data_IF_813351713299
#
_entry.id   IF_813351713299
#
_cell.length_a   1.000
_cell.length_b   1.000
_cell.length_c   1.000
_cell.angle_alpha   90.00
_cell.angle_beta   90.00
_cell.angle_gamma   90.00
#
_symmetry.space_group_name_H-M   'P 1'
#
loop_
_entity.id
_entity.type
_entity.pdbx_description
1 polymer ?
#
# COMPACT_ATOMS: atom_id res chain seq x y z
N UNK A 1 -7.45 14.48 12.52
CA UNK A 1 -7.48 12.70 12.35
C UNK A 1 -6.61 12.17 11.78
N UNK A 2 -5.52 11.47 12.26
CA UNK A 2 -4.22 10.94 11.38
C UNK A 2 -4.16 9.49 10.61
N UNK A 3 -3.58 9.24 9.93
CA UNK A 3 -3.51 8.35 8.91
C UNK A 3 -2.43 7.72 8.90
N UNK A 4 -2.37 6.39 8.92
CA UNK A 4 -1.53 5.00 9.00
C UNK A 4 -1.41 4.68 8.11
N UNK A 5 -0.47 4.46 7.10
CA UNK A 5 0.09 3.29 6.39
C UNK A 5 1.16 2.52 6.56
N UNK A 6 0.92 1.43 5.69
CA UNK A 6 1.65 0.25 6.28
C UNK A 6 2.66 -0.22 4.90
N UNK A 7 3.63 -0.45 4.82
CA UNK A 7 4.60 -1.21 4.03
C UNK A 7 4.37 -2.43 4.38
N UNK A 8 3.91 -3.17 3.74
CA UNK A 8 3.71 -4.60 4.12
C UNK A 8 4.82 -5.54 4.10
N UNK A 9 5.41 -6.37 4.64
CA UNK A 9 6.22 -7.24 3.82
C UNK A 9 5.03 -9.07 3.60
N UNK A 10 5.99 -9.64 2.55
CA UNK A 10 5.56 -11.13 2.74
C UNK A 10 5.35 -12.12 4.17
N UNK A 11 6.66 -11.86 4.22
CA UNK A 11 6.83 -12.69 5.96
C UNK A 11 7.32 -11.84 7.14
N UNK A 12 7.44 -12.28 8.50
CA UNK A 12 7.71 -11.81 9.50
C UNK A 12 9.53 -12.03 9.39
N UNK A 13 10.14 -12.26 8.77
CA UNK A 13 11.60 -12.83 8.67
C UNK A 13 12.53 -11.54 7.98
N UNK A 14 11.77 -10.11 8.09
CA UNK A 14 12.06 -8.88 7.71
C UNK A 14 11.03 -7.97 8.37
N UNK A 15 11.26 -6.86 8.91
CA UNK A 15 10.24 -5.56 9.97
C UNK A 15 9.43 -5.32 8.70
N UNK A 16 7.59 -5.47 8.81
CA UNK A 16 7.24 -4.58 8.09
C UNK A 16 7.56 -3.28 8.67
N UNK A 17 6.88 -1.90 7.96
CA UNK A 17 7.06 -0.47 8.42
C UNK A 17 5.75 0.03 8.69
N UNK A 18 5.85 1.17 9.57
CA UNK A 18 4.35 1.92 9.46
C UNK A 18 5.23 3.25 9.60
N UNK A 19 4.13 4.08 8.96
CA UNK A 19 4.67 5.71 8.88
C UNK A 19 2.78 6.45 9.83
N UNK A 20 3.15 7.22 10.50
CA UNK A 20 1.92 7.92 10.96
C UNK A 20 1.90 9.22 10.62
N UNK A 21 0.71 9.65 9.54
CA UNK A 21 0.73 10.96 9.49
C UNK A 21 -0.40 11.91 10.25
N UNK A 22 0.09 12.99 10.60
CA UNK A 22 -1.20 14.09 11.64
C UNK A 22 -2.06 14.89 10.22
N UNK A 23 -3.13 15.22 10.61
CA UNK A 23 -4.03 16.28 9.59
C UNK A 23 -3.05 17.43 8.93
N UNK A 24 -2.31 17.50 9.26
CA UNK A 24 -1.02 18.68 8.97
C UNK A 24 0.10 17.96 7.66
N UNK A 25 -0.24 16.87 7.50
CA UNK A 25 0.94 16.24 6.65
C UNK A 25 2.28 15.54 7.53
N UNK A 26 2.36 15.69 8.52
CA UNK A 26 3.66 15.58 9.10
C UNK A 26 3.75 14.63 9.87
N UNK A 27 4.68 13.72 9.93
CA UNK A 27 5.33 12.74 10.36
C UNK A 27 5.61 12.45 12.01
N UNK A 28 4.56 11.66 12.38
CA UNK A 28 4.55 11.97 13.88
C UNK A 28 5.11 10.33 14.62
N UNK A 29 4.90 9.61 13.88
CA UNK A 29 5.30 7.69 13.68
C UNK A 29 6.17 7.51 12.75
N UNK A 30 7.11 7.13 12.81
CA UNK A 30 7.50 6.03 11.85
C UNK A 30 8.08 4.50 12.92
N UNK A 31 7.43 3.82 12.41
CA UNK A 31 8.53 2.62 13.61
C UNK A 31 8.04 1.14 12.21
N UNK A 32 8.37 -0.12 13.10
CA UNK A 32 8.53 -1.45 12.52
C UNK A 32 7.55 -1.97 13.15
N UNK A 33 7.33 -3.71 12.95
CA UNK A 33 6.69 -4.31 13.55
C UNK A 33 7.06 -6.14 12.59
N UNK A 34 7.27 -6.85 12.91
CA UNK A 34 7.23 -8.15 12.43
C UNK A 34 5.82 -8.95 12.68
N UNK A 35 5.20 -9.23 13.26
CA UNK A 35 3.80 -9.72 13.73
C UNK A 35 2.44 -8.92 13.32
N UNK A 36 1.67 -8.94 13.44
CA UNK A 36 0.38 -8.86 12.73
C UNK A 36 -0.41 -8.14 13.89
N UNK A 37 0.35 -8.84 15.20
CA UNK A 37 -0.69 -8.54 16.37
C UNK A 37 0.36 -7.37 17.17
N UNK A 38 1.42 -6.61 16.72
CA UNK A 38 2.19 -5.68 16.87
C UNK A 38 1.29 -4.58 16.23
N UNK A 39 1.04 -4.78 14.83
CA UNK A 39 0.44 -3.25 14.29
C UNK A 39 -1.30 -3.46 14.95
N UNK A 40 -1.65 -4.28 14.76
CA UNK A 40 -3.21 -4.45 15.59
C UNK A 40 -3.39 -3.44 17.04
N UNK A 41 -2.06 -3.86 18.06
CA UNK A 41 -1.51 -3.08 19.33
C UNK A 41 -1.57 -1.55 18.90
N UNK A 42 -0.55 -1.50 17.77
CA UNK A 42 -0.30 -0.03 17.60
C UNK A 42 -1.17 0.69 16.79
N UNK A 43 -2.21 0.07 16.10
CA UNK A 43 -3.59 0.76 15.68
C UNK A 43 -4.59 0.78 16.55
N UNK A 44 -4.36 0.18 17.68
CA UNK A 44 -5.66 -0.08 19.16
C UNK A 44 -4.80 1.86 19.56
N UNK A 45 -3.81 1.19 19.92
CA UNK A 45 -2.94 2.75 20.78
C UNK A 45 -3.34 4.20 20.24
N UNK A 46 -2.99 4.66 18.76
CA UNK A 46 -3.16 5.78 18.02
C UNK A 46 -4.56 5.97 17.27
N UNK A 47 -5.07 4.70 16.86
CA UNK A 47 -6.37 4.56 16.51
C UNK A 47 -6.33 6.18 15.52
N UNK A 48 -5.89 5.81 14.49
CA UNK A 48 -5.78 6.11 13.23
C UNK A 48 -7.38 5.92 12.64
N UNK A 49 -7.65 7.57 11.73
CA UNK A 49 -9.33 7.46 11.04
C UNK A 49 -8.65 6.89 9.90
N UNK A 50 -7.97 6.32 9.29
CA UNK A 50 -7.66 5.42 7.88
C UNK A 50 -6.31 4.84 8.11
N UNK A 51 -6.26 3.31 7.54
CA UNK A 51 -5.63 2.68 7.38
C UNK A 51 -5.06 2.60 5.89
N UNK A 52 -3.89 2.71 5.50
CA UNK A 52 -2.99 2.52 4.25
C UNK A 52 -2.14 1.41 3.72
N UNK A 53 -2.64 0.71 3.28
CA UNK A 53 -2.03 -0.57 3.09
C UNK A 53 -1.37 -0.91 1.83
N UNK A 54 -0.58 -1.31 1.72
CA UNK A 54 0.62 -1.05 0.20
C UNK A 54 0.95 -2.77 -0.09
N UNK A 55 -0.44 -3.57 -0.02
CA UNK A 55 -0.73 -4.67 -0.54
C UNK A 55 -1.73 -4.57 -1.08
N UNK A 56 -2.23 -6.05 -1.74
CA UNK A 56 -3.59 -6.75 -2.26
C UNK A 56 -4.24 -6.93 -0.76
N UNK A 57 -5.50 -6.36 -1.18
CA UNK A 57 -6.42 -6.74 0.21
C UNK A 57 -7.61 -7.65 0.26
N UNK A 58 -7.46 -8.30 -1.59
CA UNK A 58 -8.60 -9.03 -2.16
C UNK A 58 -8.16 -9.97 -3.23
N UNK A 59 -9.14 -10.83 -3.25
CA UNK A 59 -8.79 -11.91 -4.08
C UNK A 59 -9.62 -11.29 -6.10
N UNK A 60 -9.57 -11.90 -6.84
CA UNK A 60 -10.42 -11.73 -8.05
C UNK A 60 -11.36 -12.65 -8.01
N UNK A 61 -12.50 -12.02 -8.86
CA UNK A 61 -13.83 -12.76 -8.89
C UNK A 61 -13.31 -14.09 -9.32
N UNK A 62 -14.51 -14.80 -8.33
CA UNK A 62 -14.32 -16.45 -9.07
C UNK A 62 -13.51 -17.27 -8.03
N UNK A 63 -12.06 -16.52 -7.79
CA UNK A 63 -10.83 -17.23 -7.33
C UNK A 63 -11.57 -17.41 -5.58
N UNK A 64 -11.29 -18.66 -4.76
CA UNK A 64 -11.05 -18.90 -3.40
C UNK A 64 -9.54 -18.94 -2.96
N UNK A 65 -8.35 -19.03 -3.95
CA UNK A 65 -7.13 -19.11 -3.70
C UNK A 65 -6.17 -19.11 -4.53
N UNK A 66 -4.92 -19.05 -4.46
CA UNK A 66 -3.97 -18.41 -5.66
C UNK A 66 -3.02 -19.64 -5.67
N UNK A 67 -3.80 -21.04 -5.18
CA UNK A 67 -2.81 -22.64 -5.55
C UNK A 67 -3.32 -23.04 -6.77
N UNK A 68 -2.29 -23.08 -7.17
CA UNK A 68 -2.18 -23.73 -8.82
C UNK A 68 -3.33 -25.23 -9.18
N UNK A 69 -2.80 -26.20 -8.18
CA UNK A 69 -3.83 -27.57 -7.85
C UNK A 69 -5.26 -27.31 -7.74
N UNK A 70 -6.06 -25.79 -7.15
CA UNK A 70 -7.07 -25.31 -6.87
C UNK A 70 -8.11 -25.18 -7.89
N UNK A 71 -9.29 -26.10 -8.13
CA UNK A 71 -10.15 -26.02 -9.36
C UNK A 71 -10.67 -24.56 -9.75
N UNK A 72 -10.91 -23.80 -8.76
CA UNK A 72 -11.14 -22.40 -8.51
C UNK A 72 -10.78 -21.91 -10.08
N UNK A 73 -11.73 -20.59 -10.57
CA UNK A 73 -11.37 -20.49 -12.07
C UNK A 73 -12.12 -19.02 -11.94
N UNK A 74 -11.23 -17.72 -12.15
CA UNK A 74 -11.89 -16.68 -12.40
C UNK A 74 -13.17 -16.18 -13.25
N UNK A 75 -14.28 -15.50 -12.62
CA UNK A 75 -15.33 -15.23 -12.87
C UNK A 75 -15.33 -14.86 -14.64
N UNK A 76 -13.91 -13.92 -14.95
CA UNK A 76 -14.06 -13.39 -16.28
C UNK A 76 -12.82 -14.45 -16.75
N UNK A 77 -12.86 -15.01 -17.77
CA UNK A 77 -11.79 -15.86 -18.20
C UNK A 77 -10.63 -15.42 -19.18
N UNK A 78 -10.85 -14.14 -19.74
CA UNK A 78 -9.57 -13.40 -20.06
C UNK A 78 -9.20 -12.66 -19.22
N UNK A 79 -9.36 -12.48 -18.09
CA UNK A 79 -8.72 -11.70 -16.83
C UNK A 79 -7.27 -12.70 -16.66
N UNK A 80 -6.29 -11.36 -16.41
CA UNK A 80 -4.93 -11.90 -15.71
C UNK A 80 -5.13 -11.70 -14.05
N UNK A 81 -5.88 -10.95 -13.67
CA UNK A 81 -5.96 -10.64 -12.48
C UNK A 81 -7.60 -9.75 -12.10
N UNK A 82 -7.34 -8.78 -10.75
CA UNK A 82 -7.88 -7.81 -10.65
C UNK A 82 -8.50 -6.67 -11.50
N UNK A 83 -9.55 -6.64 -11.52
CA UNK A 83 -9.94 -4.94 -12.46
C UNK A 83 -8.76 -4.06 -12.02
N UNK A 84 -8.80 -3.56 -11.14
CA UNK A 84 -7.66 -2.43 -10.78
C UNK A 84 -6.36 -2.93 -11.42
N UNK A 85 -5.66 -3.78 -11.33
CA UNK A 85 -4.18 -4.03 -11.55
C UNK A 85 -4.39 -4.05 -13.46
N UNK A 86 -5.51 -3.91 -14.27
CA UNK A 86 -5.69 -3.98 -15.80
C UNK A 86 -5.58 -2.71 -15.85
N UNK A 87 -6.60 -1.95 -15.21
CA UNK A 87 -6.76 -0.24 -14.88
C UNK A 87 -5.42 0.09 -14.71
N UNK A 88 -4.67 -0.20 -13.99
CA UNK A 88 -3.47 0.04 -13.63
C UNK A 88 -2.33 0.01 -15.04
N UNK A 89 -2.61 -1.14 -15.69
CA UNK A 89 -1.80 -1.38 -16.58
C UNK A 89 -2.29 -0.41 -18.14
N UNK A 90 -3.46 -0.28 -17.88
CA UNK A 90 -3.59 0.71 -19.30
C UNK A 90 -3.22 2.40 -19.07
N UNK A 91 -3.00 2.51 -17.89
CA UNK A 91 -2.06 4.19 -17.35
C UNK A 91 -0.50 3.77 -17.22
N UNK A 92 -0.22 2.77 -17.74
CA UNK A 92 1.17 2.80 -18.08
C UNK A 92 1.81 1.97 -16.90
N UNK A 93 1.09 1.97 -15.67
CA UNK A 93 1.93 1.69 -14.52
C UNK A 93 1.92 0.01 -14.22
N UNK A 94 2.97 -0.55 -13.99
CA UNK A 94 3.16 -1.70 -13.81
C UNK A 94 3.04 -2.41 -12.66
N UNK A 95 2.60 -3.69 -12.46
CA UNK A 95 2.07 -4.12 -10.98
C UNK A 95 2.17 -5.86 -11.45
N UNK A 96 2.18 -6.53 -9.94
CA UNK A 96 2.67 -8.04 -10.08
C UNK A 96 1.13 -8.42 -9.99
N UNK A 97 0.45 -9.22 -10.76
CA UNK A 97 -1.11 -9.89 -11.11
C UNK A 97 -1.26 -10.61 -9.73
N UNK A 98 -2.49 -10.30 -8.92
CA UNK A 98 -3.18 -11.33 -8.06
C UNK A 98 -3.87 -12.38 -8.94
N UNK A 99 -2.59 -13.56 -9.28
CA UNK A 99 -3.46 -14.96 -9.99
C UNK A 99 -3.19 -16.20 -9.57
N UNK A 100 -3.46 -17.28 -9.59
CA UNK A 100 -2.75 -18.66 -9.65
C UNK A 100 -1.33 -18.44 -10.22
N UNK A 101 -0.39 -18.94 -8.67
CA UNK A 101 0.90 -18.58 -8.85
C UNK A 101 1.66 -17.61 -8.68
N UNK A 102 0.82 -17.06 -7.95
CA UNK A 102 1.34 -15.48 -7.83
C UNK A 102 2.96 -15.39 -7.27
N UNK A 103 3.75 -14.93 -7.86
CA UNK A 103 5.59 -14.87 -6.48
C UNK A 103 4.82 -13.94 -5.82
N UNK A 104 3.80 -13.31 -5.71
CA UNK A 104 3.82 -12.62 -3.94
C UNK A 104 2.48 -13.01 -3.56
N UNK A 105 2.37 -14.37 -3.62
CA UNK A 105 1.45 -14.68 -2.88
C UNK A 105 0.75 -14.74 -1.80
N UNK A 106 2.40 -14.98 -0.71
CA UNK A 106 2.14 -14.48 0.67
C UNK A 106 1.75 -13.51 1.35
N UNK A 107 2.31 -12.40 0.34
CA UNK A 107 1.75 -11.08 0.65
C UNK A 107 0.53 -10.62 0.49
N UNK A 108 -0.24 -11.54 -0.57
CA UNK A 108 -1.52 -11.06 -0.91
C UNK A 108 -2.35 -11.66 0.60
N UNK A 109 -2.03 -12.76 0.62
CA UNK A 109 -2.64 -13.79 1.63
C UNK A 109 -2.75 -13.20 3.11
N UNK A 110 -1.47 -12.34 3.75
CA UNK A 110 -1.00 -11.62 4.60
C UNK A 110 -1.98 -10.08 4.76
N UNK A 111 -2.09 -9.73 3.38
CA UNK A 111 -2.68 -8.42 3.26
C UNK A 111 -3.96 -8.63 3.50
N UNK A 112 -4.98 -9.53 2.32
CA UNK A 112 -6.17 -10.24 2.61
C UNK A 112 -6.57 -10.01 4.11
N UNK A 113 -6.02 -11.19 5.07
CA UNK A 113 -6.04 -11.49 6.16
C UNK A 113 -6.46 -10.29 7.17
N UNK A 114 -5.07 -9.32 7.09
CA UNK A 114 -4.72 -8.24 7.91
C UNK A 114 -6.11 -7.33 7.39
N UNK A 115 -6.64 -7.27 6.53
CA UNK A 115 -7.51 -6.19 6.03
C UNK A 115 -9.16 -7.08 6.74
N UNK A 116 -9.32 -8.43 6.76
CA UNK A 116 -10.57 -8.64 7.10
C UNK A 116 -10.44 -8.47 8.73
N UNK A 117 -9.27 -8.78 9.62
CA UNK A 117 -9.40 -8.48 10.93
C UNK A 117 -9.23 -7.02 11.31
N UNK A 118 -8.36 -6.18 10.34
CA UNK A 118 -8.80 -4.35 10.61
C UNK A 118 -10.15 -4.11 10.43
N UNK A 119 -11.03 -4.72 9.20
CA UNK A 119 -12.34 -3.87 9.17
C UNK A 119 -13.10 -4.86 10.36
N UNK A 120 -13.19 -6.21 10.64
CA UNK A 120 -14.07 -6.54 11.42
C UNK A 120 -13.87 -5.80 13.27
N UNK A 121 -12.95 -5.47 13.05
CA UNK A 121 -12.36 -4.04 14.48
C UNK A 121 -13.28 -3.07 14.34
N UNK A 122 -13.78 -2.68 13.42
CA UNK A 122 -14.49 -1.30 12.75
C UNK A 122 -13.38 -0.31 12.34
N UNK A 123 -12.36 -0.49 11.37
CA UNK A 123 -11.38 0.27 11.32
C UNK A 123 -10.94 0.58 9.37
N UNK A 124 -11.40 1.82 9.09
CA UNK A 124 -11.51 2.08 7.76
C UNK A 124 -9.80 1.96 6.70
N UNK A 125 -10.12 0.49 6.00
CA UNK A 125 -8.77 0.20 5.48
C UNK A 125 -9.39 0.20 3.98
N UNK A 126 -7.95 1.06 3.39
CA UNK A 126 -7.19 1.26 1.84
C UNK A 126 -6.80 0.66 1.17
N UNK A 127 -6.47 -0.28 -0.28
CA UNK A 127 -5.78 -0.52 -0.63
C UNK A 127 -4.84 0.70 -1.51
N UNK A 128 -3.68 0.75 -0.95
CA UNK A 128 -2.27 1.54 -1.91
C UNK A 128 -1.14 1.23 -2.30
N UNK A 129 -1.10 1.60 -3.41
CA UNK A 129 0.22 1.16 -4.27
C UNK A 129 1.52 2.17 -4.32
N UNK A 130 2.37 1.74 -3.52
CA UNK A 130 3.44 3.11 -3.65
C UNK A 130 3.92 3.05 -4.79
N UNK A 131 4.37 2.63 -5.56
CA UNK A 131 4.75 2.30 -6.64
C UNK A 131 4.16 3.22 -7.59
N UNK A 132 2.38 2.95 -8.01
CA UNK A 132 1.60 3.70 -8.73
C UNK A 132 1.45 5.64 -8.31
N UNK A 133 1.50 5.57 -6.29
CA UNK A 133 1.90 7.04 -6.04
C UNK A 133 2.82 7.67 -6.40
N UNK A 134 4.36 6.69 -6.20
CA UNK A 134 5.75 7.54 -7.05
C UNK A 134 5.27 8.17 -8.54
N UNK A 135 4.98 6.94 -9.47
CA UNK A 135 4.86 7.31 -10.47
C UNK A 135 4.30 8.44 -10.75
N UNK A 136 2.94 8.67 -10.06
CA UNK A 136 1.42 9.70 -10.69
C UNK A 136 2.59 10.90 -10.24
N UNK A 137 2.73 11.00 -8.62
CA UNK A 137 3.05 12.20 -8.57
C UNK A 137 5.23 13.02 -8.64
N UNK A 138 5.93 11.73 -9.19
CA UNK A 138 7.68 11.93 -9.08
C UNK A 138 7.88 11.58 -10.65
N UNK A 139 6.62 11.19 -11.31
CA UNK A 139 7.12 10.49 -12.96
C UNK A 139 8.01 9.34 -12.85
N UNK A 140 8.09 9.16 -13.90
CA UNK A 140 8.32 7.51 -14.18
C UNK A 140 9.76 7.46 -13.99
N UNK A 141 10.50 8.37 -13.56
CA UNK A 141 12.44 8.94 -13.59
C UNK A 141 12.23 8.11 -12.25
N UNK A 142 11.81 7.67 -11.40
CA UNK A 142 12.12 6.67 -9.97
C UNK A 142 14.03 6.21 -10.39
N UNK A 143 14.34 6.38 -9.19
CA UNK A 143 15.95 5.70 -9.31
C UNK A 143 15.98 4.21 -8.90
N UNK A 144 16.62 3.46 -9.70
CA UNK A 144 16.40 2.22 -9.26
C UNK A 144 16.97 1.95 -7.71
N UNK A 145 15.60 0.73 -7.46
CA UNK A 145 15.36 0.57 -5.68
C UNK A 145 16.38 0.22 -5.16
N UNK A 146 17.60 -0.16 -5.42
CA UNK A 146 18.67 -0.18 -4.54
C UNK A 146 19.69 0.55 -4.52
N UNK A 147 19.38 1.67 -5.33
CA UNK A 147 20.61 2.83 -4.90
C UNK A 147 21.11 3.57 -3.61
N UNK A 148 21.36 3.81 -3.01
CA UNK A 148 21.76 5.22 -2.14
C UNK A 148 21.21 6.38 -2.57
N UNK A 149 21.04 6.37 -4.14
CA UNK A 149 20.54 7.42 -4.62
C UNK A 149 19.51 7.93 -4.96
N UNK A 150 18.79 6.63 -4.97
CA UNK A 150 17.08 6.42 -5.24
C UNK A 150 16.39 6.64 -3.40
N UNK A 151 16.69 6.63 -2.58
CA UNK A 151 16.41 6.65 -1.24
C UNK A 151 16.69 8.01 -1.28
N UNK A 152 17.92 8.99 -1.00
CA UNK A 152 18.24 10.63 -1.09
C UNK A 152 16.76 11.10 -1.93
N UNK A 153 16.87 10.62 -3.67
CA UNK A 153 15.77 10.58 -4.26
C UNK A 153 14.30 11.02 -3.45
N UNK A 154 14.01 10.19 -3.02
CA UNK A 154 12.96 9.76 -2.76
C UNK A 154 12.86 10.51 -1.33
N UNK A 155 13.76 10.80 -0.43
CA UNK A 155 13.73 11.88 0.42
C UNK A 155 13.20 12.93 -0.07
N UNK A 156 14.38 13.43 -1.06
CA UNK A 156 14.38 14.82 -1.42
C UNK A 156 12.74 15.44 -2.12
N UNK A 157 11.95 14.46 -2.68
CA UNK A 157 10.77 14.33 -3.12
C UNK A 157 9.57 13.89 -2.22
N UNK A 158 10.01 13.45 -1.30
CA UNK A 158 8.80 13.69 0.13
C UNK A 158 8.76 14.85 1.18
N UNK A 159 9.94 15.40 1.51
CA UNK A 159 10.21 16.49 2.54
C UNK A 159 9.26 17.34 2.17
N UNK A 160 9.14 18.49 0.53
CA UNK A 160 7.88 19.08 0.50
C UNK A 160 6.77 18.83 0.96
N UNK A 161 6.10 17.45 0.99
CA UNK A 161 4.89 16.86 0.90
C UNK A 161 4.34 16.39 2.15
N UNK A 162 5.61 16.00 3.24
CA UNK A 162 5.83 15.42 4.47
C UNK A 162 6.35 15.94 5.52
N UNK A 163 6.62 16.94 6.23
CA UNK A 163 7.28 17.74 7.02
C UNK A 163 7.51 16.49 8.43
N UNK A 164 8.89 16.68 9.20
CA UNK A 164 9.05 15.98 10.12
C UNK A 164 9.64 15.00 9.77
N UNK A 165 9.80 14.40 8.49
CA UNK A 165 11.20 13.45 8.26
C UNK A 165 12.23 13.56 8.67
N UNK A 166 12.68 15.07 9.10
CA UNK A 166 13.99 15.03 9.70
C UNK A 166 14.33 14.57 10.44
N UNK A 167 13.15 13.89 11.63
CA UNK A 167 13.52 13.76 13.23
C UNK A 167 14.08 12.01 13.02
N UNK A 168 13.57 11.41 11.51
CA UNK A 168 14.05 10.18 11.64
C UNK A 168 15.00 9.88 10.72
N UNK A 169 16.16 10.50 10.18
CA UNK A 169 17.56 11.04 9.83
C UNK A 169 18.13 9.29 8.60
N UNK A 170 18.53 8.83 9.73
CA UNK A 170 19.31 7.46 9.44
C UNK A 170 18.07 6.07 9.30
N UNK A 171 17.17 6.42 9.64
CA UNK A 171 16.12 4.99 9.79
C UNK A 171 14.90 5.22 8.56
N UNK A 172 15.26 6.49 7.46
CA UNK A 172 14.72 6.03 6.00
C UNK A 172 15.51 5.47 5.27
N UNK A 173 14.90 4.42 5.08
CA UNK A 173 15.74 3.95 4.06
C UNK A 173 14.20 3.40 2.88
N UNK A 174 13.91 2.74 2.16
CA UNK A 174 13.45 2.89 1.16
C UNK A 174 12.07 1.87 1.50
N UNK A 175 12.01 1.46 2.25
CA UNK A 175 10.64 0.43 3.14
C UNK A 175 10.37 1.68 4.25
N UNK A 176 10.47 2.39 3.97
CA UNK A 176 10.27 3.75 4.88
C UNK A 176 9.80 4.50 4.53
N UNK A 177 10.16 4.80 3.52
CA UNK A 177 9.67 6.06 1.73
C UNK A 177 8.67 5.31 1.66
N UNK A 178 8.62 3.89 1.64
CA UNK A 178 7.11 3.39 1.03
C UNK A 178 6.06 3.66 2.26
N UNK A 179 6.01 3.17 3.17
CA UNK A 179 5.41 3.25 4.66
C UNK A 179 5.08 4.89 4.35
N UNK A 180 5.37 5.65 4.26
CA UNK A 180 5.04 7.44 4.37
C UNK A 180 4.35 7.60 2.98
N UNK A 181 5.20 7.16 1.98
CA UNK A 181 4.23 7.51 0.66
C UNK A 181 2.39 6.79 1.03
N UNK A 182 2.57 5.76 1.69
CA UNK A 182 1.15 4.75 1.58
C UNK A 182 0.17 5.59 2.66
N UNK A 183 1.36 6.06 3.79
CA UNK A 183 0.24 7.53 4.62
C UNK A 183 0.03 8.71 3.90
N UNK A 184 0.86 9.10 3.18
CA UNK A 184 0.52 10.45 2.51
C UNK A 184 -0.42 10.32 1.40
N UNK A 185 -0.66 9.05 0.81
CA UNK A 185 -1.83 8.61 -0.19
C UNK A 185 -2.95 8.25 0.47
N UNK A 186 -3.26 8.08 1.39
CA UNK A 186 -4.32 7.85 2.65
C UNK A 186 -4.92 8.85 3.11
N UNK A 187 -3.64 10.72 3.49
CA UNK A 187 -3.78 11.64 3.57
C UNK A 187 -4.63 12.27 2.38
N UNK A 188 -4.23 12.00 0.84
CA UNK A 188 -4.45 12.44 -0.01
C UNK A 188 -6.00 12.14 -0.48
N UNK A 189 -6.27 10.67 0.20
CA UNK A 189 -7.98 10.45 0.20
C UNK A 189 -8.63 10.88 0.79
N UNK A 190 -8.33 10.70 2.55
CA UNK A 190 -8.83 11.63 3.20
C UNK A 190 -9.23 13.38 2.47
N UNK A 191 -8.39 13.56 2.09
CA UNK A 191 -9.09 15.26 1.35
C UNK A 191 -9.94 15.41 0.10
N UNK A 192 -9.78 14.07 -0.47
CA UNK A 192 -10.83 13.95 -1.57
C UNK A 192 -9.72 14.21 -2.78
N UNK A 193 -8.55 14.15 -2.67
CA UNK A 193 -7.34 14.38 -3.42
C UNK A 193 -6.49 13.22 -4.32
N UNK A 194 -7.84 11.88 -4.33
CA UNK A 194 -7.33 11.18 -5.06
C UNK A 194 -9.01 10.36 -6.53
N UNK A 195 -8.44 9.13 -6.96
CA UNK A 195 -8.64 8.23 -7.76
C UNK A 195 -8.99 6.99 -7.55
N UNK A 196 -9.84 6.61 -7.90
CA UNK A 196 -10.34 5.02 -7.31
C UNK A 196 -10.38 4.08 -8.47
N UNK A 197 -9.47 3.20 -8.63
CA UNK A 197 -9.30 1.97 -9.90
C UNK A 197 -10.24 0.59 -9.32
N UNK A 198 -10.48 -0.32 -10.04
CA UNK A 198 -11.15 -1.70 -9.89
C UNK A 198 -12.71 -1.62 -9.42
N UNK A 199 -12.80 -2.92 -8.48
CA UNK A 199 -14.34 -3.53 -8.30
C UNK A 199 -14.38 -3.83 -7.36
N UNK A 200 -15.54 -2.79 -6.60
CA UNK A 200 -15.43 -3.12 -4.75
C UNK A 200 -15.79 -4.80 -4.28
N UNK A 201 -16.31 -5.99 -5.52
CA UNK A 201 -15.82 -6.69 -5.10
C UNK A 201 -14.57 -7.80 -5.73
N UNK A 202 -13.38 -7.14 -6.46
CA UNK A 202 -12.68 -7.76 -6.23
C UNK A 202 -11.15 -6.71 -5.25
N UNK A 203 -11.69 -5.58 -4.69
CA UNK A 203 -10.92 -4.59 -4.05
C UNK A 203 -10.99 -3.54 -5.07
N UNK A 204 -10.94 -2.14 -4.19
CA UNK A 204 -10.18 -1.09 -5.09
C UNK A 204 -9.32 -0.64 -4.14
N UNK A 205 -7.96 -0.24 -5.28
CA UNK A 205 -7.18 0.71 -5.09
C UNK A 205 -7.27 2.23 -5.21
N UNK A 206 -6.58 2.86 -4.21
CA UNK A 206 -6.78 3.73 -4.29
C UNK A 206 -5.46 4.73 -4.67
N UNK A 207 -5.35 6.02 -5.25
CA UNK A 207 -4.00 6.41 -5.84
C UNK A 207 -4.26 8.18 -6.04
N UNK A 208 -3.09 8.81 -6.24
CA UNK A 208 -3.35 10.17 -6.60
C UNK A 208 -3.72 10.21 -7.43
N UNK A 209 -5.06 11.36 -7.56
CA UNK A 209 -5.68 11.97 -8.87
C UNK A 209 -5.39 12.14 -10.18
N UNK A 210 -5.34 11.18 -10.80
CA UNK A 210 -4.79 11.43 -12.36
C UNK A 210 -4.99 12.70 -12.96
N UNK A 211 -3.41 12.77 -13.34
CA UNK A 211 -3.64 14.63 -14.20
C UNK A 211 -4.61 14.06 -15.64
N UNK A 212 -5.67 14.34 -15.97
CA UNK A 212 -5.92 14.19 -17.67
C UNK A 212 -5.57 15.36 -18.51
#
# INVERSE_FOLDING_TARGET
MSVLGVGLRASNKKPSLVAILDPDSRLTRLGSFYEDIELAKLIKQERPALVAIGAPLNLPSGLCCLEQACECRFSFPDRKGRLLELEMAKIGISCFYTNKGSIISDLIYRGIRLNHELRSAGYNVIEVYPHATKTLLFGEKVPPKHSRIGVSYLISKLTPLVSGMENYGYDLDRNACDAIINAYTGRLHFNSDTDVLGDPDEGLLVLPKLCN
#
